data_IF_935741718214
#
_entry.id   IF_935741718214
#
_cell.length_a   1.000
_cell.length_b   1.000
_cell.length_c   1.000
_cell.angle_alpha   90.00
_cell.angle_beta   90.00
_cell.angle_gamma   90.00
#
_symmetry.space_group_name_H-M   'P 1'
#
loop_
_entity.id
_entity.type
_entity.pdbx_description
1 polymer ?
#
# COMPACT_ATOMS: atom_id res chain seq x y z
N UNK A 1 3.64 18.75 -10.68
CA UNK A 1 3.17 17.28 -10.40
C UNK A 1 3.13 17.37 -9.15
N UNK A 2 1.59 16.48 -9.35
CA UNK A 2 1.29 17.33 -7.52
C UNK A 2 1.15 15.86 -6.39
N UNK A 3 1.60 15.67 -5.32
CA UNK A 3 1.30 14.88 -4.42
C UNK A 3 0.72 15.20 -3.32
N UNK A 4 -0.86 14.33 -3.02
CA UNK A 4 -1.84 14.33 -1.85
C UNK A 4 -2.14 13.29 -1.05
N UNK A 5 -2.20 12.99 0.18
CA UNK A 5 -2.76 12.54 1.21
C UNK A 5 -4.69 12.08 0.77
N UNK A 6 -4.83 11.22 0.73
CA UNK A 6 -6.37 10.67 0.48
C UNK A 6 -7.26 10.48 2.22
N UNK A 7 -8.06 10.21 2.34
CA UNK A 7 -8.61 9.81 3.53
C UNK A 7 -8.30 8.69 4.07
N UNK A 8 -8.09 7.86 2.79
CA UNK A 8 -7.67 6.39 3.41
C UNK A 8 -5.84 6.35 3.36
N UNK A 9 -5.29 6.94 3.38
CA UNK A 9 -3.93 6.88 4.15
C UNK A 9 -2.82 6.97 2.31
N UNK A 10 -3.34 7.18 1.13
CA UNK A 10 -2.49 7.30 -0.03
C UNK A 10 -1.77 8.09 -0.10
N UNK A 11 -0.58 7.60 -0.78
CA UNK A 11 0.06 8.86 -1.93
C UNK A 11 0.12 9.19 -3.07
N UNK A 12 -0.90 9.06 -3.59
CA UNK A 12 -1.00 9.63 -5.29
C UNK A 12 0.62 10.69 -5.75
N UNK A 13 0.64 10.11 -6.61
CA UNK A 13 1.98 10.93 -7.70
C UNK A 13 0.85 10.94 -9.25
N UNK A 14 0.75 12.06 -9.55
CA UNK A 14 -0.48 11.68 -10.81
C UNK A 14 -0.06 11.07 -11.46
N UNK A 15 -0.83 10.02 -11.94
CA UNK A 15 -0.76 9.18 -13.50
C UNK A 15 0.16 7.89 -12.86
N UNK A 16 1.01 8.29 -12.41
CA UNK A 16 2.41 6.84 -12.63
C UNK A 16 2.52 5.94 -11.43
N UNK A 17 1.83 6.34 -10.40
CA UNK A 17 2.09 5.41 -9.36
C UNK A 17 1.26 5.99 -8.08
N UNK A 18 1.05 4.50 -7.41
CA UNK A 18 0.22 4.34 -6.08
C UNK A 18 0.88 3.33 -5.05
N UNK A 19 0.40 4.12 -3.48
CA UNK A 19 1.40 2.92 -2.53
C UNK A 19 0.54 3.23 -1.55
N UNK A 20 0.02 2.21 -1.16
CA UNK A 20 -1.15 1.82 -0.07
C UNK A 20 -0.81 2.07 1.42
N UNK A 21 -0.82 2.99 2.04
CA UNK A 21 -0.84 3.28 3.48
C UNK A 21 -1.15 2.15 4.19
N UNK A 22 -0.61 0.79 4.94
CA UNK A 22 -0.93 -0.19 5.34
C UNK A 22 -0.51 0.17 6.96
N UNK A 23 -0.66 1.38 7.72
CA UNK A 23 -0.99 1.71 8.94
C UNK A 23 0.54 1.43 9.83
N UNK A 24 0.64 1.04 11.05
CA UNK A 24 1.96 0.45 11.34
C UNK A 24 2.04 -0.57 11.28
N UNK A 25 2.79 -1.40 10.33
CA UNK A 25 3.35 -2.75 10.31
C UNK A 25 4.61 -3.01 10.71
N UNK A 26 4.75 -4.00 11.57
CA UNK A 26 5.77 -4.48 12.57
C UNK A 26 6.66 -5.28 11.28
N UNK A 27 7.56 -4.30 10.59
CA UNK A 27 8.93 -5.48 9.80
C UNK A 27 9.62 -4.72 10.73
N UNK A 28 10.59 -5.45 11.94
CA UNK A 28 11.52 -5.43 12.42
C UNK A 28 12.91 -6.15 11.87
N UNK A 29 12.88 -5.68 10.82
CA UNK A 29 13.75 -6.26 9.78
C UNK A 29 15.19 -5.46 9.28
N UNK A 30 14.46 -3.59 9.22
CA UNK A 30 15.46 -2.78 8.61
C UNK A 30 15.76 -1.72 9.29
N UNK A 31 16.47 -2.20 10.55
CA UNK A 31 17.40 -1.01 11.16
C UNK A 31 18.40 -0.37 10.57
N UNK A 32 18.56 -0.15 9.52
CA UNK A 32 19.94 0.60 8.87
C UNK A 32 19.17 1.18 8.00
N UNK A 33 17.93 1.65 7.39
CA UNK A 33 17.47 2.47 6.19
C UNK A 33 16.49 3.83 7.24
N UNK A 34 17.17 4.94 7.10
CA UNK A 34 16.32 5.94 7.44
C UNK A 34 15.29 5.82 7.37
N UNK A 35 14.34 6.20 8.50
CA UNK A 35 13.06 6.09 8.45
C UNK A 35 11.89 6.30 7.25
N UNK A 36 11.34 4.78 6.62
CA UNK A 36 11.30 4.88 5.49
C UNK A 36 9.56 5.12 5.34
N UNK A 37 9.06 5.21 6.43
CA UNK A 37 7.87 4.72 7.17
C UNK A 37 6.87 6.11 7.51
N UNK A 38 7.53 7.00 7.06
CA UNK A 38 6.89 8.53 6.90
C UNK A 38 6.48 8.78 5.69
N UNK A 39 5.27 9.86 5.92
CA UNK A 39 4.76 9.92 4.28
C UNK A 39 5.59 11.19 3.75
N UNK A 40 6.52 11.93 3.92
CA UNK A 40 7.41 12.61 3.01
C UNK A 40 8.69 11.66 2.18
N UNK A 41 8.73 10.09 3.23
CA UNK A 41 9.44 9.31 2.30
C UNK A 41 9.00 8.38 1.59
N UNK A 42 7.63 8.57 1.53
CA UNK A 42 6.88 7.96 0.19
C UNK A 42 7.03 8.66 -1.00
N UNK A 43 6.57 9.91 -0.72
CA UNK A 43 7.18 10.96 -1.79
C UNK A 43 8.26 10.38 -2.27
N UNK A 44 9.74 10.47 -1.82
CA UNK A 44 10.29 10.19 -2.42
C UNK A 44 10.57 8.91 -3.10
N UNK A 45 10.47 7.49 -2.54
CA UNK A 45 10.19 6.30 -3.52
C UNK A 45 9.26 6.30 -4.40
N UNK A 46 8.49 7.02 -4.58
CA UNK A 46 7.42 7.10 -5.88
C UNK A 46 8.26 8.14 -6.76
N UNK A 47 9.01 9.06 -6.34
CA UNK A 47 9.32 9.60 -7.37
C UNK A 47 10.74 8.90 -8.03
N UNK A 48 11.20 8.36 -7.19
CA UNK A 48 12.64 7.48 -8.02
C UNK A 48 12.41 6.68 -8.33
N UNK A 49 11.03 6.05 -7.92
CA UNK A 49 10.28 4.27 -8.79
C UNK A 49 9.84 5.22 -10.15
N UNK A 50 9.28 6.65 -10.42
CA UNK A 50 8.73 7.18 -11.68
C UNK A 50 9.91 7.34 -12.35
N UNK A 51 10.64 8.26 -12.19
CA UNK A 51 12.30 9.05 -12.41
C UNK A 51 13.53 8.77 -12.66
N UNK A 52 13.46 7.36 -11.55
CA UNK A 52 15.00 6.31 -11.69
C UNK A 52 15.99 7.64 -11.40
N UNK A 53 16.99 7.08 -10.61
CA UNK A 53 17.97 8.14 -9.45
C UNK A 53 18.65 9.17 -10.60
N UNK A 54 18.70 9.11 -11.97
CA UNK A 54 19.28 10.24 -13.01
C UNK A 54 17.88 10.58 -13.32
N UNK A 55 16.70 11.14 -12.27
CA UNK A 55 15.67 11.66 -12.64
C UNK A 55 16.93 13.60 -12.91
N UNK A 56 17.82 13.41 -12.45
CA UNK A 56 18.24 14.95 -12.68
C UNK A 56 19.05 15.52 -14.10
N UNK A 57 19.58 14.49 -14.30
CA UNK A 57 19.72 14.30 -16.20
C UNK A 57 18.94 14.81 -16.97
N UNK A 58 17.57 14.40 -16.59
CA UNK A 58 16.33 14.96 -17.88
C UNK A 58 16.13 16.30 -17.20
N UNK A 59 16.79 17.58 -16.73
CA UNK A 59 16.05 18.40 -16.16
C UNK A 59 15.40 18.97 -14.81
N UNK A 60 15.60 19.75 -14.15
CA UNK A 60 14.60 20.40 -13.04
C UNK A 60 13.09 19.88 -13.01
N UNK A 61 12.40 19.21 -12.13
CA UNK A 61 11.27 19.26 -12.20
C UNK A 61 10.47 19.37 -11.27
N UNK A 62 9.06 20.43 -11.12
CA UNK A 62 8.16 21.05 -10.14
C UNK A 62 7.37 19.95 -9.38
N UNK A 63 7.92 19.43 -7.86
CA UNK A 63 6.85 18.69 -7.29
C UNK A 63 6.16 20.09 -6.66
N UNK A 64 4.66 19.79 -6.19
CA UNK A 64 3.78 20.36 -5.48
C UNK A 64 3.50 19.40 -4.26
N UNK A 65 3.42 20.09 -3.32
CA UNK A 65 3.38 19.21 -1.95
C UNK A 65 2.08 19.45 -1.08
N UNK A 66 1.16 18.49 -0.61
CA UNK A 66 0.07 19.01 -0.02
C UNK A 66 1.01 19.58 1.67
N UNK A 67 -0.03 20.18 2.43
CA UNK A 67 1.00 20.83 3.86
C UNK A 67 1.30 19.19 4.67
N UNK A 68 0.05 18.40 4.62
CA UNK A 68 0.40 17.04 5.49
C UNK A 68 2.08 16.57 5.13
N UNK A 69 2.83 16.60 3.82
CA UNK A 69 4.13 16.10 3.62
C UNK A 69 5.26 17.41 3.38
N UNK A 70 5.14 18.39 3.24
CA UNK A 70 5.56 19.51 2.87
C UNK A 70 6.51 19.35 4.20
N UNK A 71 8.28 19.48 4.26
CA UNK A 71 8.97 19.89 5.48
C UNK A 71 10.24 20.14 5.01
N UNK A 72 11.32 20.80 6.01
CA UNK A 72 12.70 21.04 4.86
C UNK A 72 12.83 20.46 4.79
N UNK A 73 13.12 19.38 5.15
CA UNK A 73 13.92 17.86 5.04
C UNK A 73 13.65 17.17 3.71
N UNK A 74 12.39 17.62 3.41
CA UNK A 74 11.55 16.88 2.49
C UNK A 74 12.35 17.89 1.23
N UNK A 75 11.89 18.77 1.37
CA UNK A 75 12.43 20.12 0.43
C UNK A 75 13.79 19.88 0.05
N UNK A 76 14.67 19.70 0.95
CA UNK A 76 16.48 19.74 0.73
C UNK A 76 16.37 18.24 -0.45
N UNK A 77 15.65 16.98 0.33
CA UNK A 77 16.20 15.84 0.01
C UNK A 77 15.59 16.06 -1.80
N UNK A 78 14.27 16.77 -2.11
CA UNK A 78 13.68 16.34 -3.45
C UNK A 78 14.76 17.47 -4.37
N UNK A 79 15.35 18.57 -3.69
CA UNK A 79 16.33 19.16 -4.47
C UNK A 79 17.81 18.56 -4.80
N UNK A 80 18.44 18.15 -4.20
CA UNK A 80 19.43 16.81 -4.24
C UNK A 80 18.95 15.75 -5.31
N UNK A 81 17.80 15.55 -5.30
CA UNK A 81 17.52 14.42 -6.40
C UNK A 81 17.08 14.85 -7.28
N UNK A 82 17.05 16.08 -7.58
CA UNK A 82 16.92 16.93 -9.32
C UNK A 82 15.45 17.24 -8.96
N UNK A 83 14.59 17.60 -7.81
CA UNK A 83 12.81 18.12 -8.26
C UNK A 83 13.15 19.65 -7.39
N UNK A 84 12.52 20.65 -8.29
CA UNK A 84 11.93 21.34 -7.33
C UNK A 84 10.97 20.98 -6.06
N UNK A 85 10.58 21.84 -5.05
CA UNK A 85 9.12 21.71 -4.30
C UNK A 85 8.64 23.04 -4.22
N UNK A 86 7.31 22.89 -3.87
CA UNK A 86 6.53 23.81 -3.40
C UNK A 86 5.26 23.47 -3.14
N UNK A 87 4.96 24.01 -1.35
CA UNK A 87 3.88 23.37 -0.62
C UNK A 87 3.39 24.06 0.05
N UNK A 88 2.40 24.81 1.08
CA UNK A 88 1.75 24.62 1.85
C UNK A 88 2.79 24.65 2.90
N UNK A 89 3.09 24.72 4.08
CA UNK A 89 3.54 23.98 5.35
C UNK A 89 2.65 24.66 6.68
N UNK A 90 2.97 23.58 7.41
CA UNK A 90 2.81 24.11 9.09
C UNK A 90 4.05 24.73 9.38
N UNK A 91 3.52 25.99 10.52
CA UNK A 91 4.67 26.87 11.04
C UNK A 91 5.45 26.15 12.08
N UNK A 92 4.91 24.71 12.76
CA UNK A 92 5.39 24.47 13.53
C UNK A 92 6.68 23.57 13.16
N UNK A 93 6.81 23.12 11.93
CA UNK A 93 7.78 21.96 11.56
C UNK A 93 9.14 22.68 11.96
N UNK A 94 9.72 21.98 11.99
CA UNK A 94 11.31 21.64 12.33
C UNK A 94 12.05 22.20 11.07
N UNK A 95 12.77 23.44 11.29
CA UNK A 95 13.74 23.70 10.58
C UNK A 95 13.16 25.14 9.69
N UNK A 96 11.59 25.53 9.54
CA UNK A 96 11.09 26.33 9.20
C UNK A 96 11.48 27.48 9.71
N UNK A 97 11.42 29.30 8.49
CA UNK A 97 11.81 30.12 9.49
C UNK A 97 10.78 30.88 10.23
N UNK A 98 11.20 30.92 11.43
CA UNK A 98 10.38 31.87 12.41
C UNK A 98 9.98 33.32 11.95
N UNK A 99 11.35 34.25 11.20
CA UNK A 99 11.28 35.21 10.86
C UNK A 99 9.86 35.74 10.36
N UNK A 100 9.18 34.64 9.07
CA UNK A 100 8.33 34.75 8.64
C UNK A 100 6.94 34.24 9.11
N UNK A 101 7.01 33.99 9.89
CA UNK A 101 5.67 33.36 10.72
C UNK A 101 4.80 34.78 11.62
N UNK A 102 3.89 35.07 10.75
CA UNK A 102 3.09 36.01 11.10
C UNK A 102 1.91 36.12 12.33
N UNK A 103 1.77 36.01 13.64
CA UNK A 103 1.40 35.97 14.65
C UNK A 103 -0.19 36.02 15.05
N UNK A 104 -0.41 37.23 13.83
CA UNK A 104 -1.82 37.25 14.05
C UNK A 104 -2.70 35.72 12.59
N UNK A 105 -3.71 35.62 13.55
CA UNK A 105 -4.49 34.62 12.86
C UNK A 105 -5.55 35.28 11.76
N UNK A 106 -5.61 36.29 11.75
CA UNK A 106 -6.39 36.98 10.43
C UNK A 106 -5.82 38.45 10.26
N UNK A 107 -5.84 38.52 9.04
CA UNK A 107 -5.54 39.76 7.86
C UNK A 107 -5.48 41.31 9.05
N UNK A 108 -4.73 41.54 9.29
CA UNK A 108 -5.34 43.22 9.69
C UNK A 108 -5.67 43.75 8.66
N UNK A 109 -6.51 44.77 9.07
CA UNK A 109 -7.65 46.44 8.17
C UNK A 109 -5.88 46.82 7.47
N UNK A 110 -5.00 47.01 8.09
CA UNK A 110 -3.86 47.94 7.41
C UNK A 110 -2.61 46.97 6.89
N UNK A 111 -3.31 45.96 6.63
CA UNK A 111 -2.04 44.82 5.51
C UNK A 111 -3.09 44.67 4.70
N UNK A 112 -2.48 45.03 3.37
CA UNK A 112 -2.97 45.12 2.12
C UNK A 112 -3.21 43.08 1.76
N UNK A 113 -4.28 42.90 1.45
CA UNK A 113 -4.62 41.52 0.95
C UNK A 113 -3.95 41.50 -0.50
N UNK A 114 -2.79 40.35 -0.11
CA UNK A 114 -1.59 40.19 -1.45
C UNK A 114 -0.44 40.14 -0.67
N UNK A 115 -0.29 41.00 0.15
CA UNK A 115 1.09 41.55 0.33
C UNK A 115 2.03 39.63 1.19
N UNK A 116 3.06 39.89 0.87
CA UNK A 116 3.82 38.42 1.40
C UNK A 116 5.47 39.32 2.04
N UNK A 117 6.07 38.16 2.92
CA UNK A 117 6.94 38.25 3.95
C UNK A 117 7.84 37.08 3.60
N UNK A 118 9.37 37.39 2.94
CA UNK A 118 10.11 36.82 2.55
C UNK A 118 10.90 36.27 2.84
N UNK A 119 12.10 35.19 3.14
CA UNK A 119 12.76 34.53 3.52
C UNK A 119 13.65 33.61 3.06
N UNK A 120 14.77 33.83 2.32
CA UNK A 120 15.88 32.79 1.73
C UNK A 120 16.79 32.27 2.67
N UNK A 121 16.68 30.62 2.68
CA UNK A 121 18.03 30.20 3.36
C UNK A 121 19.31 30.53 3.17
N UNK A 122 19.84 30.54 4.18
CA UNK A 122 21.72 30.98 3.92
C UNK A 122 22.17 29.58 3.57
N UNK A 123 21.91 28.20 4.07
CA UNK A 123 22.43 27.53 3.61
C UNK A 123 22.08 26.72 2.03
N UNK A 124 20.98 26.79 1.79
CA UNK A 124 20.36 26.16 0.63
C UNK A 124 20.08 27.98 -0.47
N UNK A 125 20.68 28.12 -0.94
CA UNK A 125 20.49 29.56 -1.65
C UNK A 125 19.17 29.36 -2.30
N UNK A 126 18.56 28.32 -3.14
CA UNK A 126 17.47 27.69 -3.98
C UNK A 126 16.31 27.55 -2.89
N UNK A 127 16.48 27.39 -1.49
CA UNK A 127 15.09 27.33 -0.60
C UNK A 127 14.49 28.44 -0.21
N UNK A 128 13.26 29.19 -0.39
CA UNK A 128 12.81 30.20 0.56
C UNK A 128 11.60 30.20 0.93
N UNK A 129 11.33 30.29 2.47
CA UNK A 129 10.27 30.77 3.18
C UNK A 129 8.88 31.76 2.74
N UNK A 130 7.83 31.84 2.75
CA UNK A 130 7.06 32.78 2.14
C UNK A 130 5.86 32.59 3.35
N UNK A 131 5.35 33.98 3.50
CA UNK A 131 4.10 34.29 4.17
C UNK A 131 3.41 34.70 3.19
N UNK A 132 1.87 34.58 2.92
CA UNK A 132 1.24 35.33 2.08
C UNK A 132 -0.27 35.49 2.79
N UNK A 133 -0.36 36.81 2.29
CA UNK A 133 -1.67 37.32 3.20
C UNK A 133 -2.63 37.14 2.92
N UNK A 134 -3.68 36.05 3.01
CA UNK A 134 -5.08 36.07 2.04
C UNK A 134 -5.30 36.88 3.10
N UNK A 135 -6.91 35.80 3.46
CA UNK A 135 -8.05 36.37 4.47
C UNK A 135 -7.22 36.07 6.25
N UNK A 136 -6.35 34.59 5.82
CA UNK A 136 -5.65 33.80 6.14
C UNK A 136 -4.44 33.87 6.05
N UNK A 137 -2.95 34.12 7.46
CA UNK A 137 -1.92 34.15 6.62
C UNK A 137 -1.69 32.64 6.41
N UNK A 138 -0.85 32.72 4.75
CA UNK A 138 -0.71 31.17 4.31
C UNK A 138 0.50 30.97 4.20
N UNK A 139 1.39 30.00 4.39
CA UNK A 139 2.63 29.72 4.74
C UNK A 139 3.45 28.90 3.74
N UNK A 140 4.52 29.13 3.11
CA UNK A 140 4.59 28.11 2.18
C UNK A 140 6.18 27.77 2.08
N UNK A 141 6.73 26.55 1.81
CA UNK A 141 8.17 26.38 1.36
C UNK A 141 8.30 25.70 0.01
N UNK A 142 9.07 26.55 -0.36
CA UNK A 142 9.53 26.43 -1.96
C UNK A 142 11.23 26.44 -2.12
N UNK A 143 11.87 25.60 -2.81
CA UNK A 143 13.10 24.82 -3.34
C UNK A 143 12.85 24.94 -5.28
N UNK A 144 13.45 26.70 -5.56
CA UNK A 144 13.15 27.16 -6.61
C UNK A 144 11.90 28.19 -6.78
N UNK A 145 12.08 27.87 -8.35
CA UNK A 145 10.95 28.96 -8.75
C UNK A 145 10.85 30.59 -8.88
N UNK A 146 9.89 30.83 -9.47
CA UNK A 146 10.16 33.00 -9.88
C UNK A 146 9.84 32.99 -8.55
N UNK A 147 9.93 34.60 -8.06
CA UNK A 147 9.69 35.51 -7.01
C UNK A 147 9.34 36.46 -7.27
N UNK A 148 9.54 36.78 -8.49
CA UNK A 148 8.84 37.77 -9.45
C UNK A 148 6.84 38.03 -9.24
N UNK A 149 6.49 39.34 -8.83
CA UNK A 149 5.42 40.11 -8.86
C UNK A 149 4.91 39.44 -9.58
N UNK A 150 3.30 38.38 -9.94
CA UNK A 150 2.24 37.95 -10.23
C UNK A 150 0.72 38.43 -9.28
N UNK A 151 -0.10 38.15 -10.27
CA UNK A 151 -1.73 37.79 -9.55
C UNK A 151 -2.05 36.81 -9.35
N UNK A 152 -2.79 36.36 -8.90
CA UNK A 152 -4.19 35.05 -8.52
C UNK A 152 -5.45 35.79 -8.40
N UNK A 153 -6.29 35.36 -9.67
CA UNK A 153 -7.32 35.46 -8.74
C UNK A 153 -8.42 34.92 -8.06
N UNK A 154 -9.06 35.76 -7.08
CA UNK A 154 -9.50 34.81 -5.23
C UNK A 154 -11.05 35.31 -5.44
N UNK A 155 -11.90 34.77 -5.48
CA UNK A 155 -13.50 35.26 -4.84
C UNK A 155 -12.79 35.73 -3.90
N UNK A 156 -13.93 37.36 -3.70
CA UNK A 156 -14.09 37.68 -2.43
C UNK A 156 -15.70 38.17 -2.45
N UNK A 157 -16.23 37.06 -1.47
CA UNK A 157 -18.11 37.22 -1.48
C UNK A 157 -18.26 36.51 -2.98
N UNK A 158 -18.90 37.85 -3.95
CA UNK A 158 -19.74 37.39 -5.03
C UNK A 158 -18.95 37.95 -5.98
N UNK A 159 -17.53 38.64 -5.54
CA UNK A 159 -16.82 39.78 -7.04
C UNK A 159 -15.70 38.57 -6.63
N UNK A 160 -14.60 38.45 -8.22
CA UNK A 160 -13.64 38.07 -8.24
C UNK A 160 -12.58 39.13 -8.07
N UNK A 161 -11.77 39.15 -7.48
CA UNK A 161 -10.17 40.17 -7.26
C UNK A 161 -9.06 39.59 -7.43
N UNK A 162 -8.60 40.55 -8.62
CA UNK A 162 -6.73 40.02 -8.58
C UNK A 162 -5.96 40.63 -7.22
N UNK A 163 -5.45 39.37 -6.84
CA UNK A 163 -4.61 39.65 -5.47
C UNK A 163 -3.13 39.30 -5.89
N UNK A 164 -1.98 40.38 -5.33
CA UNK A 164 -1.07 40.06 -5.73
C UNK A 164 -0.20 38.87 -5.03
N UNK A 165 0.65 38.45 -5.66
CA UNK A 165 1.34 37.38 -5.29
C UNK A 165 2.62 36.85 -6.19
N UNK A 166 3.56 36.27 -5.15
CA UNK A 166 4.60 35.64 -5.99
C UNK A 166 4.70 34.93 -7.20
N UNK A 167 4.88 34.56 -7.97
CA UNK A 167 5.07 34.01 -9.29
C UNK A 167 4.84 31.97 -8.77
N UNK A 168 5.76 32.08 -7.73
CA UNK A 168 5.61 30.47 -6.78
C UNK A 168 4.51 30.07 -6.30
N UNK A 169 3.76 31.01 -5.80
CA UNK A 169 2.23 31.20 -5.49
C UNK A 169 1.67 31.00 -6.29
N UNK A 170 1.30 31.32 -7.45
CA UNK A 170 0.73 31.14 -8.42
C UNK A 170 0.70 29.53 -9.46
N UNK A 171 2.42 29.66 -9.37
CA UNK A 171 2.54 28.10 -9.91
C UNK A 171 2.11 26.92 -9.02
N UNK A 172 1.44 27.39 -7.64
CA UNK A 172 1.31 26.40 -6.71
C UNK A 172 -0.21 25.98 -6.85
N UNK A 173 -0.88 27.07 -6.99
CA UNK A 173 -2.57 27.58 -7.49
C UNK A 173 -3.03 26.75 -8.74
N UNK A 174 -2.26 27.01 -9.81
CA UNK A 174 -2.29 26.20 -11.12
C UNK A 174 -1.83 24.76 -11.06
N UNK A 175 -1.13 24.15 -10.08
CA UNK A 175 -1.18 22.44 -10.43
C UNK A 175 -1.71 22.03 -9.26
N UNK A 176 -1.90 22.70 -7.83
CA UNK A 176 -2.40 22.50 -6.80
C UNK A 176 -3.78 22.03 -7.39
N UNK A 177 -4.61 21.34 -7.13
CA UNK A 177 -6.28 20.79 -7.70
C UNK A 177 -6.08 19.59 -8.31
N UNK A 178 -5.32 19.29 -9.06
CA UNK A 178 -5.34 18.30 -9.74
C UNK A 178 -5.46 17.09 -9.40
N UNK A 179 -5.13 17.08 -8.24
CA UNK A 179 -5.64 15.43 -7.72
C UNK A 179 -7.12 15.53 -6.96
N UNK A 180 -7.40 17.05 -6.69
CA UNK A 180 -8.87 16.97 -6.38
C UNK A 180 -9.94 16.84 -7.15
N UNK A 181 -9.13 17.60 -8.74
CA UNK A 181 -10.51 17.37 -9.65
C UNK A 181 -10.44 15.78 -10.24
N UNK A 182 -9.39 15.38 -9.91
CA UNK A 182 -9.10 13.72 -10.33
C UNK A 182 -10.19 12.88 -9.07
N UNK A 183 -10.25 13.05 -7.65
CA UNK A 183 -10.67 13.19 -6.36
C UNK A 183 -12.34 13.21 -7.15
N UNK A 184 -12.98 14.23 -7.51
CA UNK A 184 -14.35 14.65 -7.70
C UNK A 184 -14.85 14.02 -8.72
N UNK A 185 -13.98 13.82 -9.95
CA UNK A 185 -14.51 13.31 -11.36
C UNK A 185 -14.79 11.79 -10.51
N UNK A 186 -13.93 11.28 -9.47
CA UNK A 186 -13.54 9.59 -8.75
C UNK A 186 -15.27 8.96 -8.40
N UNK A 187 -15.38 10.36 -7.62
CA UNK A 187 -16.51 10.33 -6.24
C UNK A 187 -17.68 10.93 -6.38
N UNK A 188 -17.63 11.59 -7.64
CA UNK A 188 -19.27 12.46 -7.26
C UNK A 188 -20.08 11.88 -8.33
N UNK A 189 -20.19 10.99 -9.42
CA UNK A 189 -21.11 10.68 -10.32
C UNK A 189 -21.16 9.14 -10.67
N UNK A 190 -19.95 8.62 -11.11
CA UNK A 190 -19.96 7.48 -11.56
C UNK A 190 -18.96 6.80 -11.29
N UNK A 191 -18.71 6.40 -9.77
CA UNK A 191 -17.94 5.83 -8.95
C UNK A 191 -18.55 4.25 -8.53
N UNK A 192 -17.97 3.43 -8.90
CA UNK A 192 -18.57 1.69 -8.74
C UNK A 192 -17.66 1.76 -7.14
N UNK A 193 -16.92 2.23 -6.91
CA UNK A 193 -16.60 2.16 -5.35
C UNK A 193 -18.09 2.57 -4.63
N UNK A 194 -18.43 3.25 -4.83
CA UNK A 194 -20.09 4.42 -3.92
C UNK A 194 -20.90 3.34 -4.32
N UNK A 195 -20.99 3.15 -5.58
CA UNK A 195 -22.36 2.16 -5.95
C UNK A 195 -22.69 1.25 -5.15
N UNK A 196 -21.53 0.12 -4.82
CA UNK A 196 -21.69 -1.11 -4.27
C UNK A 196 -20.43 -1.21 -2.90
N UNK A 197 -21.40 -1.21 -2.11
CA UNK A 197 -21.01 -1.82 -0.40
C UNK A 197 -20.36 -3.09 -0.24
N UNK A 198 -19.76 -3.41 0.06
CA UNK A 198 -19.16 -4.61 0.73
C UNK A 198 -18.28 -4.82 2.19
N UNK A 199 -19.01 -5.97 2.36
CA UNK A 199 -18.30 -6.24 3.66
C UNK A 199 -16.99 -6.19 3.96
N UNK A 200 -15.83 -6.81 2.89
CA UNK A 200 -14.95 -7.10 2.92
C UNK A 200 -13.83 -5.38 2.18
N UNK A 201 -13.27 -4.86 2.78
CA UNK A 201 -12.54 -3.94 2.74
C UNK A 201 -11.53 -3.88 0.89
N UNK A 202 -11.43 -5.20 1.01
CA UNK A 202 -10.23 -5.15 -0.24
C UNK A 202 -11.13 -5.20 -1.51
N UNK A 203 -12.49 -5.31 -1.20
CA UNK A 203 -13.76 -5.34 -2.75
C UNK A 203 -13.29 -4.15 -3.45
N UNK A 204 -14.06 -3.24 -2.06
CA UNK A 204 -14.05 -1.77 -2.13
C UNK A 204 -12.78 -1.49 -2.92
N UNK A 205 -11.82 -1.56 -2.50
CA UNK A 205 -10.37 -1.07 -2.46
C UNK A 205 -10.04 -1.46 -4.32
N UNK A 206 -10.55 -2.63 -5.05
CA UNK A 206 -10.20 -3.25 -6.33
C UNK A 206 -11.30 -2.00 -7.33
N UNK A 207 -12.59 -2.18 -6.48
CA UNK A 207 -12.80 -0.99 -7.39
C UNK A 207 -13.10 0.31 -7.23
N UNK A 208 -12.29 0.28 -5.82
CA UNK A 208 -11.76 2.14 -6.39
C UNK A 208 -10.41 2.40 -7.42
N UNK A 209 -9.55 0.81 -7.61
CA UNK A 209 -8.70 0.69 -8.49
C UNK A 209 -9.12 0.97 -9.95
N UNK A 210 -10.02 0.42 -10.13
CA UNK A 210 -10.94 0.32 -11.23
C UNK A 210 -11.64 1.74 -11.69
N UNK A 211 -11.62 2.75 -10.72
CA UNK A 211 -12.99 3.55 -10.83
C UNK A 211 -11.36 4.80 -11.48
N UNK A 212 -10.64 4.70 -10.64
CA UNK A 212 -9.11 5.03 -11.18
C UNK A 212 -8.51 5.12 -12.78
N UNK A 213 -8.37 4.01 -12.94
CA UNK A 213 -8.19 3.73 -14.37
C UNK A 213 -9.15 4.15 -15.78
N UNK A 214 -10.14 4.30 -15.10
CA UNK A 214 -11.42 4.57 -15.97
C UNK A 214 -11.13 6.26 -16.37
N UNK A 215 -10.77 6.68 -15.08
CA UNK A 215 -10.90 8.45 -14.95
C UNK A 215 -9.05 8.94 -15.41
N UNK A 216 -7.84 7.88 -15.48
CA UNK A 216 -6.92 7.87 -16.27
C UNK A 216 -7.10 7.68 -17.63
N UNK A 217 -8.13 6.34 -18.00
CA UNK A 217 -8.12 6.76 -19.37
C UNK A 217 -9.14 7.59 -20.16
N UNK A 218 -9.87 8.41 -19.39
CA UNK A 218 -10.63 9.70 -19.60
C UNK A 218 -9.58 10.78 -19.82
N UNK A 219 -8.62 10.87 -19.14
CA UNK A 219 -7.36 11.92 -19.02
C UNK A 219 -6.80 12.12 -19.63
N UNK A 220 -6.52 10.60 -20.35
CA UNK A 220 -5.60 10.73 -21.80
C UNK A 220 -7.08 10.78 -23.02
N UNK A 221 -7.42 10.49 -22.80
CA UNK A 221 -8.60 10.63 -24.19
C UNK A 221 -8.66 12.24 -24.55
N UNK A 222 -8.82 13.26 -23.25
CA UNK A 222 -9.16 14.47 -23.17
C UNK A 222 -7.41 14.91 -23.76
N UNK A 223 -6.57 14.45 -23.69
CA UNK A 223 -4.98 15.01 -23.40
C UNK A 223 -4.83 14.87 -25.50
N UNK A 224 -5.45 13.67 -26.07
CA UNK A 224 -5.41 12.98 -27.19
C UNK A 224 -5.95 13.83 -28.26
N UNK A 225 -7.27 13.91 -27.80
CA UNK A 225 -8.32 15.19 -28.35
C UNK A 225 -7.40 17.08 -28.36
N UNK A 226 -6.91 16.94 -27.23
CA UNK A 226 -6.87 18.25 -27.35
C UNK A 226 -5.23 18.38 -28.41
N UNK A 227 -4.82 17.37 -28.42
CA UNK A 227 -3.51 17.15 -29.14
C UNK A 227 -4.32 17.40 -31.00
N UNK A 228 -4.69 16.51 -31.34
CA UNK A 228 -5.42 16.24 -32.64
C UNK A 228 -6.58 17.56 -33.14
N UNK A 229 -6.13 18.89 -31.82
CA UNK A 229 -7.42 19.72 -32.13
C UNK A 229 -8.82 19.64 -32.58
N UNK A 230 -9.44 18.05 -32.00
CA UNK A 230 -10.90 17.60 -31.99
C UNK A 230 -11.26 18.05 -30.76
N UNK A 231 -13.05 17.79 -30.88
CA UNK A 231 -13.97 18.24 -29.71
C UNK A 231 -13.18 16.45 -28.70
N UNK A 232 -13.27 16.67 -27.58
CA UNK A 232 -13.34 15.30 -26.58
C UNK A 232 -14.61 15.16 -26.11
N UNK A 233 -15.02 13.99 -26.34
CA UNK A 233 -16.13 13.79 -25.08
C UNK A 233 -16.94 13.84 -24.00
N UNK A 234 -17.68 14.04 -23.97
CA UNK A 234 -18.16 14.60 -22.15
C UNK A 234 -17.62 13.62 -21.69
N UNK A 235 -17.95 13.80 -19.84
CA UNK A 235 -17.86 12.50 -19.31
C UNK A 235 -18.74 11.36 -19.40
N UNK A 236 -19.52 11.43 -19.23
CA UNK A 236 -20.97 10.81 -19.49
C UNK A 236 -20.93 9.61 -20.57
N UNK A 237 -20.79 10.93 -22.05
CA UNK A 237 -20.61 9.59 -23.50
C UNK A 237 -19.61 9.03 -23.48
N UNK A 238 -18.50 9.15 -22.34
CA UNK A 238 -16.88 8.46 -22.62
C UNK A 238 -17.44 7.25 -21.90
N UNK A 239 -18.18 7.58 -20.46
CA UNK A 239 -18.53 6.20 -19.65
C UNK A 239 -19.75 5.11 -20.52
N UNK A 240 -20.45 6.00 -20.92
CA UNK A 240 -21.70 4.85 -21.83
C UNK A 240 -20.78 4.06 -23.18
N UNK A 241 -19.76 4.69 -23.76
CA UNK A 241 -19.50 4.09 -25.17
C UNK A 241 -18.17 3.36 -24.35
N UNK A 242 -17.56 3.34 -23.14
CA UNK A 242 -16.65 2.48 -22.56
C UNK A 242 -17.47 0.80 -22.16
N UNK A 243 -18.75 1.65 -21.62
CA UNK A 243 -19.68 0.51 -20.93
C UNK A 243 -19.78 -0.93 -22.05
N UNK A 244 -20.28 0.48 -23.05
CA UNK A 244 -21.21 -1.00 -24.82
C UNK A 244 -19.74 -1.20 -24.98
N UNK A 245 -18.24 -1.19 -24.57
CA UNK A 245 -17.37 -1.30 -25.52
C UNK A 245 -17.10 -3.00 -24.75
N UNK A 246 -16.87 -2.67 -22.87
CA UNK A 246 -16.72 -3.58 -22.85
C UNK A 246 -17.87 -4.73 -22.35
N UNK A 247 -19.05 -4.81 -22.41
CA UNK A 247 -20.31 -5.50 -23.05
C UNK A 247 -20.17 -5.99 -24.29
N UNK A 248 -19.21 -5.99 -25.03
CA UNK A 248 -19.25 -6.28 -26.37
C UNK A 248 -18.00 -7.37 -26.35
N UNK A 249 -17.04 -7.30 -25.92
CA UNK A 249 -16.03 -7.81 -25.52
C UNK A 249 -16.25 -9.31 -25.92
N UNK A 250 -15.54 -10.30 -26.81
CA UNK A 250 -15.45 -11.37 -26.30
C UNK A 250 -14.29 -12.54 -26.33
N UNK A 251 -14.27 -13.76 -25.87
CA UNK A 251 -13.37 -14.14 -24.81
C UNK A 251 -11.67 -14.02 -26.13
N UNK A 252 -11.94 -14.28 -27.35
CA UNK A 252 -10.71 -14.15 -28.09
C UNK A 252 -10.21 -12.64 -27.75
N UNK A 253 -10.77 -11.42 -27.49
CA UNK A 253 -10.33 -10.23 -27.40
C UNK A 253 -9.43 -10.36 -26.01
N UNK A 254 -9.59 -11.16 -25.13
CA UNK A 254 -9.06 -11.44 -23.59
C UNK A 254 -7.84 -11.97 -23.89
N UNK A 255 -6.70 -11.57 -25.08
CA UNK A 255 -5.49 -12.01 -25.64
C UNK A 255 -4.64 -12.71 -23.41
N UNK A 256 -4.42 -13.80 -23.66
CA UNK A 256 -3.74 -13.98 -22.57
C UNK A 256 -2.42 -13.28 -22.53
N UNK A 257 -1.24 -13.44 -23.22
CA UNK A 257 -0.19 -12.35 -23.54
C UNK A 257 -0.66 -11.24 -23.12
N UNK A 258 -1.30 -10.38 -22.78
CA UNK A 258 -1.04 -8.91 -22.58
C UNK A 258 -0.46 -8.93 -20.52
N UNK A 259 0.81 -8.65 -20.81
CA UNK A 259 1.75 -8.33 -19.58
C UNK A 259 1.54 -6.37 -19.15
N UNK A 260 0.17 -6.49 -18.60
CA UNK A 260 -0.17 -5.04 -17.92
C UNK A 260 0.96 -4.35 -17.49
N UNK A 261 1.61 -3.72 -18.10
CA UNK A 261 3.28 -3.27 -17.15
C UNK A 261 3.37 -3.67 -15.69
N UNK A 262 2.94 -5.27 -15.73
CA UNK A 262 4.25 -6.00 -14.85
C UNK A 262 5.60 -5.89 -15.10
N UNK A 263 6.44 -4.88 -15.06
CA UNK A 263 7.73 -5.28 -14.99
C UNK A 263 7.90 -6.45 -14.06
N UNK A 264 8.26 -7.49 -14.49
CA UNK A 264 8.71 -8.58 -13.75
C UNK A 264 9.70 -7.92 -12.91
N UNK A 265 8.84 -7.82 -11.60
CA UNK A 265 9.88 -7.58 -10.47
C UNK A 265 11.06 -7.89 -10.75
N UNK A 266 12.37 -7.27 -10.94
CA UNK A 266 13.99 -7.08 -11.22
C UNK A 266 13.90 -8.65 -10.39
N UNK A 267 14.27 -9.89 -10.79
CA UNK A 267 14.60 -10.72 -9.82
C UNK A 267 15.53 -10.19 -9.26
N UNK A 268 14.93 -10.37 -7.65
CA UNK A 268 16.31 -10.45 -6.57
C UNK A 268 16.83 -11.81 -6.52
N UNK A 269 18.18 -11.90 -7.34
CA UNK A 269 18.85 -13.54 -8.07
C UNK A 269 18.07 -14.16 -6.74
N UNK A 270 17.03 -14.79 -7.33
CA UNK A 270 16.44 -15.73 -6.75
C UNK A 270 17.85 -16.70 -6.81
N UNK A 271 18.06 -17.87 -5.94
CA UNK A 271 19.08 -18.83 -6.25
C UNK A 271 18.50 -19.26 -6.84
N UNK A 272 18.68 -19.84 -8.59
CA UNK A 272 18.35 -20.65 -9.50
C UNK A 272 18.88 -21.90 -8.93
N UNK A 273 17.76 -23.17 -8.34
CA UNK A 273 17.94 -24.24 -8.33
C UNK A 273 18.85 -24.82 -9.02
N UNK A 274 20.77 -24.31 -9.20
CA UNK A 274 21.04 -26.38 -9.81
C UNK A 274 20.40 -27.27 -9.59
N UNK A 275 20.58 -27.82 -11.03
CA UNK A 275 20.10 -29.24 -10.83
C UNK A 275 21.33 -30.17 -10.75
N UNK A 276 21.05 -30.16 -9.12
CA UNK A 276 22.01 -31.10 -9.08
C UNK A 276 21.52 -32.79 -8.45
N UNK A 277 21.77 -33.86 -9.12
CA UNK A 277 22.18 -35.13 -8.65
C UNK A 277 20.78 -35.70 -8.20
N UNK A 278 20.49 -36.84 -9.27
CA UNK A 278 19.28 -37.33 -8.78
C UNK A 278 19.76 -38.29 -7.64
N UNK A 279 18.54 -38.14 -7.16
CA UNK A 279 18.14 -38.85 -5.45
C UNK A 279 16.39 -38.52 -4.82
N UNK A 280 15.74 -39.04 -6.38
CA UNK A 280 14.19 -39.20 -6.11
C UNK A 280 13.94 -39.96 -5.28
N UNK A 281 13.61 -39.39 -3.93
CA UNK A 281 12.56 -39.56 -2.86
C UNK A 281 11.18 -40.05 -3.34
N UNK A 282 10.55 -40.45 -4.12
CA UNK A 282 9.48 -40.70 -4.33
C UNK A 282 7.97 -40.00 -3.47
N UNK A 283 8.23 -39.17 -2.56
CA UNK A 283 7.39 -39.11 -1.10
C UNK A 283 6.79 -37.80 -2.00
N UNK A 284 5.89 -37.37 -2.23
CA UNK A 284 4.31 -36.70 -2.90
C UNK A 284 4.24 -35.68 -1.57
N UNK A 285 3.93 -34.66 -1.76
CA UNK A 285 3.16 -33.52 -0.36
C UNK A 285 1.67 -33.86 -0.44
N UNK A 286 0.96 -34.50 0.70
CA UNK A 286 -0.41 -34.49 0.99
C UNK A 286 -0.25 -33.71 1.58
N UNK A 287 -2.32 -33.25 1.28
CA UNK A 287 -2.76 -32.22 2.30
C UNK A 287 -4.01 -32.48 3.27
N UNK A 288 -3.74 -32.08 4.52
CA UNK A 288 -4.86 -32.30 5.13
C UNK A 288 -6.27 -31.36 5.38
N UNK A 289 -7.22 -32.29 4.95
CA UNK A 289 -8.62 -32.13 4.34
C UNK A 289 -9.07 -32.36 5.67
N UNK A 290 -8.86 -31.78 6.80
CA UNK A 290 -9.91 -31.78 8.16
C UNK A 290 -10.12 -30.69 8.54
N UNK A 291 -11.30 -30.15 8.49
CA UNK A 291 -12.34 -28.82 9.23
C UNK A 291 -12.14 -28.64 10.21
N UNK A 292 -12.35 -27.85 11.03
CA UNK A 292 -12.86 -27.58 12.38
C UNK A 292 -14.40 -26.82 12.85
N UNK A 293 -15.18 -27.27 13.49
CA UNK A 293 -16.47 -26.87 13.41
C UNK A 293 -17.50 -26.14 12.93
N UNK A 294 -19.08 -26.34 12.23
CA UNK A 294 -19.39 -25.37 11.52
C UNK A 294 -20.19 -24.31 12.31
N UNK A 295 -19.67 -23.48 13.58
CA UNK A 295 -20.44 -22.67 14.17
C UNK A 295 -19.70 -21.00 14.06
N UNK A 296 -18.66 -21.58 13.48
CA UNK A 296 -17.79 -19.73 13.15
C UNK A 296 -16.47 -20.31 11.93
N UNK A 297 -16.74 -19.53 10.94
CA UNK A 297 -15.75 -19.67 9.89
C UNK A 297 -14.66 -20.91 9.48
N UNK A 298 -15.35 -21.66 8.51
CA UNK A 298 -14.23 -22.95 8.06
C UNK A 298 -12.75 -22.67 8.20
N UNK A 299 -11.95 -22.76 9.18
CA UNK A 299 -10.36 -22.85 9.42
C UNK A 299 -9.95 -24.21 9.18
N UNK A 300 -9.59 -24.73 8.13
CA UNK A 300 -8.59 -25.79 8.80
C UNK A 300 -7.51 -25.95 9.24
N UNK A 301 -7.96 -27.46 9.74
CA UNK A 301 -6.98 -27.71 11.02
C UNK A 301 -5.61 -27.91 10.58
N UNK A 302 -4.76 -27.19 11.26
CA UNK A 302 -3.16 -27.13 10.60
C UNK A 302 -2.29 -27.65 12.34
N UNK A 303 -1.05 -28.59 11.78
CA UNK A 303 -0.50 -29.23 12.88
C UNK A 303 0.73 -28.80 12.89
N UNK A 304 1.78 -29.07 14.05
CA UNK A 304 3.19 -28.13 13.85
C UNK A 304 3.86 -29.12 12.79
N UNK A 305 4.72 -28.37 12.18
CA UNK A 305 5.63 -28.62 11.25
C UNK A 305 7.49 -29.18 12.44
N UNK A 306 7.52 -30.57 11.60
CA UNK A 306 8.63 -31.32 12.32
C UNK A 306 10.29 -30.54 12.87
N UNK A 307 10.12 -30.33 11.25
CA UNK A 307 11.98 -29.36 11.38
C UNK A 307 11.45 -28.16 11.88
N UNK A 308 10.50 -27.16 12.05
CA UNK A 308 10.39 -26.39 12.48
C UNK A 308 10.12 -26.41 14.28
N UNK A 309 9.97 -28.06 14.61
CA UNK A 309 9.77 -27.91 15.87
C UNK A 309 10.87 -28.47 17.09
N UNK A 310 11.86 -29.12 15.73
CA UNK A 310 13.18 -29.74 16.42
C UNK A 310 14.41 -28.45 16.36
N UNK A 311 14.25 -27.34 14.99
CA UNK A 311 15.32 -26.61 14.79
C UNK A 311 14.87 -25.09 15.12
N UNK A 312 13.91 -25.19 16.50
CA UNK A 312 13.26 -23.71 17.11
C UNK A 312 14.31 -23.22 18.04
N UNK A 313 14.97 -21.84 17.46
CA UNK A 313 15.71 -21.34 18.81
C UNK A 313 14.55 -20.65 20.15
N UNK A 314 14.79 -21.03 21.41
CA UNK A 314 14.72 -20.48 22.37
C UNK A 314 13.02 -20.53 22.51
N UNK A 315 11.93 -19.65 22.67
CA UNK A 315 10.30 -20.19 23.47
C UNK A 315 9.47 -19.77 22.48
N UNK A 316 9.74 -19.88 20.95
CA UNK A 316 9.13 -19.66 19.67
C UNK A 316 8.57 -20.73 19.31
N UNK A 317 7.22 -20.82 19.35
CA UNK A 317 6.16 -22.15 18.74
C UNK A 317 6.89 -22.22 17.47
N UNK A 318 7.03 -23.76 17.21
CA UNK A 318 6.70 -24.20 16.08
C UNK A 318 5.62 -24.02 14.85
N UNK A 319 6.21 -23.23 13.71
CA UNK A 319 5.26 -23.14 12.61
C UNK A 319 4.55 -24.41 12.02
N UNK A 320 2.89 -24.01 12.07
CA UNK A 320 1.82 -24.92 11.76
C UNK A 320 1.87 -25.12 10.26
N UNK A 321 1.29 -26.16 9.89
CA UNK A 321 1.31 -26.47 8.61
C UNK A 321 -0.10 -27.89 8.07
N UNK A 322 -0.26 -27.81 7.05
CA UNK A 322 -1.52 -28.52 6.81
C UNK A 322 -1.02 -29.37 5.55
N UNK A 323 0.86 -29.43 5.42
CA UNK A 323 1.02 -30.17 4.32
C UNK A 323 1.58 -31.63 4.97
N UNK A 324 1.57 -32.88 4.73
CA UNK A 324 2.18 -33.53 5.33
C UNK A 324 3.28 -34.57 4.69
N UNK A 325 3.76 -35.59 4.78
CA UNK A 325 4.43 -36.58 3.74
C UNK A 325 3.64 -38.14 4.75
N UNK A 326 2.59 -38.77 4.25
CA UNK A 326 2.41 -40.20 4.73
C UNK A 326 3.56 -41.14 4.68
N UNK A 327 4.31 -41.19 3.67
CA UNK A 327 5.48 -42.46 3.67
C UNK A 327 6.43 -42.21 4.67
N UNK A 328 6.83 -41.14 5.33
CA UNK A 328 7.75 -41.15 5.76
C UNK A 328 7.59 -41.71 7.41
N UNK A 329 6.74 -42.02 7.83
CA UNK A 329 6.69 -42.80 9.18
C UNK A 329 5.36 -43.68 9.31
N UNK A 330 5.50 -45.19 9.88
CA UNK A 330 4.72 -46.24 10.01
C UNK A 330 3.61 -45.65 10.62
N UNK A 331 3.84 -44.76 11.90
CA UNK A 331 3.42 -44.22 13.39
C UNK A 331 2.28 -43.29 12.66
N UNK A 332 2.52 -42.68 11.84
CA UNK A 332 1.63 -41.56 11.38
C UNK A 332 2.21 -40.39 10.43
N UNK A 333 1.00 -39.02 9.71
CA UNK A 333 1.75 -38.15 8.93
C UNK A 333 3.08 -37.05 9.59
N UNK A 334 3.58 -37.02 8.54
CA UNK A 334 4.83 -36.22 8.97
C UNK A 334 4.49 -34.39 8.17
N UNK A 335 4.16 -34.16 9.71
CA UNK A 335 3.54 -32.46 8.61
C UNK A 335 5.31 -31.77 8.66
N UNK A 336 5.24 -31.27 7.46
CA UNK A 336 6.31 -29.91 6.93
C UNK A 336 5.92 -29.20 6.45
N UNK A 337 6.71 -27.82 6.45
CA UNK A 337 6.34 -26.33 5.30
C UNK A 337 6.90 -26.52 4.01
N UNK A 338 5.78 -26.36 3.47
CA UNK A 338 6.67 -26.19 1.78
C UNK A 338 7.10 -24.65 1.86
N UNK A 339 7.19 -23.68 2.30
CA UNK A 339 7.63 -22.37 1.87
C UNK A 339 9.26 -22.32 2.99
N UNK A 340 10.15 -21.96 1.95
CA UNK A 340 11.48 -21.88 2.39
C UNK A 340 11.59 -21.25 3.79
N UNK A 341 12.25 -21.56 4.81
CA UNK A 341 12.41 -21.30 5.93
C UNK A 341 14.02 -21.57 7.03
N UNK A 342 14.71 -22.01 6.17
CA UNK A 342 15.90 -22.71 6.36
C UNK A 342 16.98 -22.29 5.36
N UNK A 343 18.19 -21.91 6.09
CA UNK A 343 19.51 -22.33 5.25
C UNK A 343 20.50 -22.97 5.54
N UNK A 344 20.33 -23.70 4.63
CA UNK A 344 21.71 -24.84 4.65
C UNK A 344 22.75 -24.46 3.62
N UNK A 345 23.86 -24.81 3.76
CA UNK A 345 25.38 -24.06 3.07
C UNK A 345 24.80 -23.44 1.97
N UNK A 346 24.72 -22.18 2.88
CA UNK A 346 23.55 -20.79 1.90
C UNK A 346 22.51 -20.81 1.24
N UNK A 347 21.91 -22.20 0.73
CA UNK A 347 20.82 -22.48 -0.17
C UNK A 347 19.62 -22.44 1.27
N UNK A 348 18.57 -21.53 0.37
CA UNK A 348 16.95 -21.45 1.31
C UNK A 348 16.64 -22.70 0.75
N UNK A 349 15.87 -23.39 1.92
CA UNK A 349 15.04 -24.43 1.63
C UNK A 349 14.47 -24.66 2.61
N UNK A 350 12.96 -25.65 2.06
CA UNK A 350 11.59 -25.70 2.41
C UNK A 350 11.87 -26.79 3.47
N UNK A 351 11.20 -26.63 4.69
CA UNK A 351 11.01 -28.12 5.47
C UNK A 351 10.90 -29.20 4.87
N UNK A 352 10.26 -29.42 3.53
CA UNK A 352 10.08 -30.60 3.09
C UNK A 352 11.69 -31.19 2.42
N UNK A 353 11.88 -30.25 2.09
CA UNK A 353 13.61 -30.57 1.42
C UNK A 353 14.39 -31.34 2.26
N UNK A 354 14.22 -30.17 3.34
CA UNK A 354 15.39 -30.57 4.63
C UNK A 354 15.45 -32.02 5.17
N UNK A 355 13.47 -32.29 5.40
CA UNK A 355 13.39 -33.50 5.74
C UNK A 355 13.63 -34.41 5.00
N UNK A 356 13.84 -34.47 3.60
CA UNK A 356 13.71 -35.56 2.70
C UNK A 356 15.04 -36.07 2.31
N UNK A 357 15.53 -34.69 2.00
CA UNK A 357 17.12 -34.38 1.36
C UNK A 357 18.05 -34.64 2.09
N UNK A 358 17.97 -33.66 3.40
CA UNK A 358 19.14 -33.53 4.80
C UNK A 358 19.39 -34.53 5.53
N UNK A 359 17.66 -35.05 6.30
CA UNK A 359 17.73 -36.05 7.06
C UNK A 359 17.39 -36.88 6.69
N UNK A 360 17.52 -37.30 5.32
CA UNK A 360 16.87 -38.96 4.94
C UNK A 360 15.56 -39.76 5.04
N UNK A 361 14.36 -38.24 5.25
CA UNK A 361 13.61 -38.99 5.79
C UNK A 361 13.11 -39.29 6.91
N UNK A 362 14.36 -38.45 7.93
CA UNK A 362 13.97 -38.51 9.18
C UNK A 362 14.82 -39.82 9.95
N UNK A 363 15.79 -40.25 9.00
CA UNK A 363 16.98 -41.94 9.21
C UNK A 363 18.28 -40.60 10.22
N UNK A 364 18.56 -39.01 9.32
CA UNK A 364 19.97 -38.27 9.99
C UNK A 364 19.45 -36.81 10.61
N UNK A 365 18.70 -37.20 11.99
CA UNK A 365 17.74 -35.75 12.31
C UNK A 365 19.47 -35.77 13.76
N UNK A 366 19.82 -34.31 13.30
CA UNK A 366 21.02 -34.11 14.01
C UNK A 366 20.67 -34.17 15.43
N UNK A 367 21.74 -34.89 16.24
CA UNK A 367 21.43 -35.73 17.71
C UNK A 367 21.90 -33.99 18.85
N UNK A 368 22.25 -33.15 18.86
CA UNK A 368 23.15 -32.03 19.47
C UNK A 368 21.44 -31.24 19.72
N UNK A 369 20.08 -31.55 19.35
CA UNK A 369 19.51 -30.73 19.83
C UNK A 369 18.69 -31.23 20.93
N UNK A 370 18.38 -32.41 21.36
CA UNK A 370 17.91 -33.09 22.38
C UNK A 370 16.73 -33.27 22.93
N UNK A 371 15.90 -32.96 21.47
CA UNK A 371 14.60 -33.11 21.43
C UNK A 371 14.08 -34.26 20.60
N UNK A 372 13.00 -34.97 21.35
CA UNK A 372 12.46 -36.63 20.58
C UNK A 372 11.27 -35.49 19.86
N UNK A 373 11.36 -36.60 18.34
CA UNK A 373 10.05 -36.46 17.50
C UNK A 373 9.17 -37.39 17.86
N UNK A 374 8.00 -36.75 18.37
CA UNK A 374 6.66 -37.16 19.04
C UNK A 374 5.55 -37.40 17.80
N UNK A 375 5.57 -38.53 16.71
CA UNK A 375 4.37 -38.64 15.84
C UNK A 375 3.40 -38.65 16.10
N UNK A 376 2.19 -38.34 16.17
CA UNK A 376 0.70 -38.62 16.70
C UNK A 376 0.27 -40.07 15.68
N UNK A 377 -0.35 -40.79 16.77
CA UNK A 377 -0.64 -42.37 15.72
C UNK A 377 -1.73 -41.99 14.74
N UNK A 378 -1.87 -42.41 13.76
CA UNK A 378 -3.30 -42.32 13.08
C UNK A 378 -4.47 -43.22 13.48
N UNK A 379 -5.38 -42.69 13.93
CA UNK A 379 -6.94 -43.48 14.45
C UNK A 379 -6.95 -44.86 13.30
N UNK A 380 -6.98 -45.88 14.08
CA UNK A 380 -7.25 -46.93 13.84
C UNK A 380 -8.62 -47.08 12.57
N UNK A 381 -8.60 -47.38 11.78
CA UNK A 381 -9.69 -47.89 10.44
C UNK A 381 -10.28 -49.04 11.49
N UNK A 382 -10.10 -49.34 12.11
CA UNK A 382 -11.36 -50.91 12.87
C UNK A 382 -11.51 -50.25 14.56
N UNK A 383 -12.88 -49.68 14.56
CA UNK A 383 -14.08 -49.27 15.40
C UNK A 383 -15.15 -48.32 14.56
N UNK A 384 -15.21 -48.46 14.08
CA UNK A 384 -17.02 -48.38 13.30
C UNK A 384 -17.60 -48.92 14.31
N UNK A 385 -18.54 -48.62 14.93
CA UNK A 385 -19.70 -49.71 15.71
C UNK A 385 -20.61 -48.74 14.92
N UNK A 386 -22.07 -49.60 14.39
CA UNK A 386 -22.53 -48.89 14.14
C UNK A 386 -24.06 -47.82 14.95
N UNK A 387 -24.29 -47.41 13.93
CA UNK A 387 -25.45 -46.08 14.96
C UNK A 387 -27.05 -46.58 15.67
N UNK A 388 -27.11 -46.29 16.33
CA UNK A 388 -28.60 -46.76 17.16
C UNK A 388 -29.60 -45.53 16.99
N UNK A 389 -30.99 -45.00 16.76
CA UNK A 389 -31.65 -44.24 16.26
C UNK A 389 -32.31 -43.03 16.82
N UNK A 390 -32.79 -42.45 16.16
CA UNK A 390 -33.58 -41.41 16.60
C UNK A 390 -34.96 -41.83 16.60
N UNK A 391 -35.68 -40.71 18.17
CA UNK A 391 -36.93 -41.26 17.95
C UNK A 391 -37.10 -39.75 18.82
N UNK A 392 -38.38 -39.31 19.31
CA UNK A 392 -38.71 -38.02 19.52
C UNK A 392 -39.12 -37.29 20.90
N UNK A 393 -39.37 -35.73 20.98
CA UNK A 393 -40.56 -35.29 21.31
C UNK A 393 -39.82 -35.25 22.90
N UNK A 394 -40.03 -33.72 23.40
CA UNK A 394 -40.99 -32.68 23.43
C UNK A 394 -40.54 -31.73 24.18
N UNK A 395 -40.91 -30.10 23.92
CA UNK A 395 -40.40 -28.82 24.26
C UNK A 395 -40.28 -28.21 26.24
N UNK A 396 -39.52 -27.77 26.21
CA UNK A 396 -39.50 -27.27 27.14
C UNK A 396 -39.04 -25.72 27.51
N UNK A 397 -39.80 -24.69 27.54
CA UNK A 397 -39.40 -22.96 27.23
C UNK A 397 -38.35 -22.24 28.04
N UNK A 398 -38.60 -21.03 27.21
CA UNK A 398 -38.35 -19.65 28.00
C UNK A 398 -37.30 -19.73 29.01
N UNK A 399 -35.89 -19.02 28.89
CA UNK A 399 -35.77 -17.93 29.95
C UNK A 399 -34.51 -17.39 29.53
N UNK A 400 -34.38 -16.10 28.83
CA UNK A 400 -33.73 -15.25 28.23
C UNK A 400 -33.56 -14.13 29.47
N UNK A 401 -32.02 -14.41 30.05
CA UNK A 401 -31.50 -13.26 30.94
C UNK A 401 -30.50 -12.56 30.18
N UNK A 402 -30.83 -11.49 29.91
CA UNK A 402 -29.81 -10.19 29.50
C UNK A 402 -29.26 -10.11 31.05
N UNK A 403 -28.33 -9.90 31.09
CA UNK A 403 -27.36 -8.96 32.08
C UNK A 403 -26.80 -8.30 31.28
N UNK A 404 -27.22 -6.83 31.84
CA UNK A 404 -26.73 -5.53 32.25
C UNK A 404 -25.63 -5.45 33.24
N UNK A 405 -24.53 -5.00 33.01
CA UNK A 405 -23.64 -4.69 33.87
C UNK A 405 -23.48 -3.02 33.77
N UNK A 406 -24.22 -2.93 35.86
CA UNK A 406 -24.77 -1.47 35.70
C UNK A 406 -22.62 -1.39 36.41
N UNK A 407 -21.67 -0.24 36.25
CA UNK A 407 -20.73 0.46 36.91
C UNK A 407 -21.31 2.13 37.24
N UNK A 408 -21.50 1.71 38.34
CA UNK A 408 -21.54 2.79 39.77
C UNK A 408 -20.06 3.04 40.13
N UNK A 409 -19.23 4.34 39.92
CA UNK A 409 -17.97 4.41 40.55
C UNK A 409 -17.55 5.61 40.02
#
# INVERSE_FOLDING_TARGET
>A
MQVKADDFGFVMLHLCRFEVYCGKKEHSSDAHTSDMKSGPAAVVRNLLAVFGPDARKQGMRLVVVDRFYTSVALAIQLLLMGFYCVGTILTNRLGYCKGVIEKKKSRPATIARGSFKLARSKLVPNMTAISWWDSRPVHFLSTGGSLEMDRVVRQDRASQVEVPCPRVVKDYHAVMGGVDVQDQLRLQRYSIQRAVRFRKYYKSLVLGLIDLAIVNGYIVHKAYHKNKTSHPMTHVKYMKKLHLQLCQLQPTDMYEGNTFGTQPARARDAPEPLPTGSSQSTHAPQHLDVWRDQTTQPKRRQRACKVCSILRDGVKRAATTAFFCGDCSKVGPIFLCMKPRRQIRGVAMTCWDVWHREWMNGKLIPVETGRSIRVRRAPDATQAIPGTPVTPLTPLGLARKNKRRSTDN
#
